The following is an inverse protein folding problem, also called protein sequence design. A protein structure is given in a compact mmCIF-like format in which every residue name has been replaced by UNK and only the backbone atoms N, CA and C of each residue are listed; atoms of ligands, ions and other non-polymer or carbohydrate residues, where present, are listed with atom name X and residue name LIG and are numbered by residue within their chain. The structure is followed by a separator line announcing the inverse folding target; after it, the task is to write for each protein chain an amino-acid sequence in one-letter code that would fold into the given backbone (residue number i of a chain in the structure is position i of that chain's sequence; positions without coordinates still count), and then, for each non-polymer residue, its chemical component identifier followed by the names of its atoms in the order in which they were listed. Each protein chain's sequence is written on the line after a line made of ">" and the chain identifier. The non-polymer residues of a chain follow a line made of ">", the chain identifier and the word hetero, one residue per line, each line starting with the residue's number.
data_IF_718101596592
#
_entry.id   IF_718101596592
#
_cell.length_a   1.000
_cell.length_b   1.000
_cell.length_c   1.000
_cell.angle_alpha   90.00
_cell.angle_beta   90.00
_cell.angle_gamma   90.00
#
_symmetry.space_group_name_H-M   'P 1'
#
loop_
_entity.id
_entity.type
_entity.pdbx_description
1 polymer ?
#
# COMPACT_ATOMS: atom_id res chain seq x y z
N UNK A 1 38.22 -37.07 -2.22
CA UNK A 1 36.38 -36.80 -1.78
C UNK A 1 36.58 -35.92 -1.25
N UNK A 2 36.42 -34.61 -1.24
CA UNK A 2 35.45 -33.68 -0.28
C UNK A 2 35.29 -34.11 0.81
N UNK A 3 35.86 -33.61 2.02
CA UNK A 3 35.54 -34.09 3.27
C UNK A 3 34.22 -33.23 3.80
N UNK A 4 33.42 -34.06 3.77
CA UNK A 4 32.09 -34.24 4.48
C UNK A 4 31.70 -33.06 5.22
N UNK A 5 30.94 -32.08 4.94
CA UNK A 5 30.76 -30.99 6.13
C UNK A 5 30.66 -31.04 7.38
N UNK A 6 30.89 -30.87 8.19
CA UNK A 6 30.80 -31.00 9.46
C UNK A 6 28.93 -30.29 9.89
N UNK A 7 28.78 -30.80 11.13
CA UNK A 7 26.70 -30.30 11.59
C UNK A 7 27.18 -29.06 11.57
N UNK A 8 27.91 -27.86 12.17
CA UNK A 8 28.22 -26.55 12.63
C UNK A 8 28.29 -26.11 11.33
N UNK A 9 29.10 -26.18 10.41
CA UNK A 9 29.37 -25.44 9.31
C UNK A 9 27.81 -25.75 7.97
N UNK A 10 27.44 -26.81 8.65
CA UNK A 10 26.26 -26.71 7.96
C UNK A 10 25.04 -26.03 8.36
N UNK A 11 25.12 -25.63 9.70
CA UNK A 11 24.15 -24.72 10.44
C UNK A 11 24.59 -23.52 9.62
N UNK A 12 25.92 -22.95 9.84
CA UNK A 12 26.84 -21.32 9.85
C UNK A 12 26.24 -21.48 7.97
N UNK A 13 26.39 -22.32 7.52
CA UNK A 13 25.86 -22.19 5.96
C UNK A 13 24.38 -21.68 5.74
N UNK A 14 23.55 -22.50 6.35
CA UNK A 14 22.19 -22.13 6.39
C UNK A 14 21.30 -21.01 6.64
N UNK A 15 22.58 -21.19 8.11
CA UNK A 15 21.55 -19.57 8.32
C UNK A 15 22.17 -18.31 8.11
N UNK A 16 23.35 -18.37 6.85
CA UNK A 16 23.86 -17.57 5.97
C UNK A 16 23.25 -17.57 4.87
N UNK A 17 22.76 -18.30 4.42
CA UNK A 17 21.21 -18.58 3.14
C UNK A 17 20.16 -17.69 3.52
N UNK A 18 19.80 -17.86 5.00
CA UNK A 18 18.59 -16.95 5.19
C UNK A 18 18.69 -16.15 5.74
N UNK A 19 20.02 -15.44 6.18
CA UNK A 19 20.48 -14.29 5.79
C UNK A 19 20.04 -13.42 4.82
N UNK A 20 20.87 -14.26 3.76
CA UNK A 20 20.86 -13.66 2.23
C UNK A 20 19.37 -13.51 1.67
N UNK A 21 18.33 -14.42 2.07
CA UNK A 21 17.23 -14.34 1.47
C UNK A 21 16.37 -13.10 2.42
N UNK A 22 16.78 -13.19 3.65
CA UNK A 22 16.00 -11.63 4.64
C UNK A 22 16.61 -10.62 4.29
N UNK A 23 17.79 -10.30 3.75
CA UNK A 23 18.27 -9.24 2.75
C UNK A 23 18.01 -8.79 1.51
N UNK A 24 17.84 -9.80 0.42
CA UNK A 24 16.72 -9.65 -0.88
C UNK A 24 15.20 -9.09 -0.73
N UNK A 25 14.90 -9.74 0.83
CA UNK A 25 13.46 -9.11 0.85
C UNK A 25 13.01 -7.67 1.62
N UNK A 26 14.13 -7.39 1.46
CA UNK A 26 14.67 -5.67 2.39
C UNK A 26 14.66 -5.54 0.88
N UNK A 27 15.32 -5.81 -0.18
CA UNK A 27 15.16 -5.25 -1.38
C UNK A 27 14.22 -5.22 -1.71
N UNK A 28 12.89 -5.94 -1.86
CA UNK A 28 11.95 -6.03 -2.78
C UNK A 28 10.54 -6.06 -1.87
N UNK A 29 11.18 -4.79 -0.70
CA UNK A 29 9.72 -3.96 0.32
C UNK A 29 9.31 -2.69 -0.73
N UNK A 30 7.80 -3.59 -0.68
CA UNK A 30 7.24 -2.23 -1.53
C UNK A 30 7.23 -1.04 -0.63
N UNK A 31 6.98 0.25 -1.13
CA UNK A 31 6.91 1.46 -0.71
C UNK A 31 6.43 1.78 0.42
N UNK A 32 4.80 1.19 0.61
CA UNK A 32 3.83 1.30 1.36
C UNK A 32 4.08 0.28 3.04
N UNK A 33 5.03 -0.63 2.65
CA UNK A 33 5.72 -1.59 4.12
C UNK A 33 7.01 -0.85 4.44
N UNK A 34 7.27 0.23 4.11
CA UNK A 34 8.75 1.49 4.96
C UNK A 34 7.93 1.80 5.74
N UNK A 35 8.68 2.38 7.16
CA UNK A 35 8.23 2.81 8.28
C UNK A 35 7.98 4.22 7.96
N UNK A 36 8.93 5.03 7.23
CA UNK A 36 8.52 6.14 6.96
C UNK A 36 7.46 6.85 6.23
N UNK A 37 6.26 5.16 5.61
CA UNK A 37 5.52 5.43 4.62
C UNK A 37 4.08 5.20 5.56
N UNK A 38 4.14 4.51 6.78
CA UNK A 38 3.06 4.20 7.62
C UNK A 38 2.24 4.96 7.68
N UNK A 39 1.17 4.55 8.03
CA UNK A 39 -0.34 5.34 8.43
C UNK A 39 0.10 5.90 9.99
N UNK A 40 -0.23 7.38 10.20
CA UNK A 40 -0.42 7.32 11.32
C UNK A 40 -1.33 8.48 11.39
N UNK A 41 -2.17 8.32 12.78
CA UNK A 41 -3.18 9.50 12.97
C UNK A 41 -2.74 10.52 14.23
N UNK A 42 -2.93 11.82 13.77
CA UNK A 42 -2.55 13.18 14.56
C UNK A 42 -3.28 12.92 16.07
N UNK A 43 -2.69 13.01 17.05
CA UNK A 43 -2.98 12.98 18.27
C UNK A 43 -3.76 14.15 18.43
N UNK A 44 -3.42 15.22 17.95
CA UNK A 44 -4.21 16.55 18.28
C UNK A 44 -5.29 16.68 16.97
N UNK A 45 -5.10 16.32 15.93
CA UNK A 45 -6.43 16.69 15.22
C UNK A 45 -7.49 15.47 14.44
N UNK A 46 -6.65 14.51 14.97
CA UNK A 46 -7.30 13.15 14.32
C UNK A 46 -7.22 12.58 12.99
N UNK A 47 -6.31 13.56 12.25
CA UNK A 47 -6.89 13.47 10.67
C UNK A 47 -5.66 12.66 10.72
N UNK A 48 -5.60 11.18 9.62
CA UNK A 48 -4.71 10.62 9.10
C UNK A 48 -3.79 11.37 8.08
N UNK A 49 -2.61 10.50 8.20
CA UNK A 49 -1.65 11.02 6.97
C UNK A 49 -0.18 9.83 7.53
N UNK A 50 0.73 10.14 6.69
CA UNK A 50 1.80 9.36 6.62
C UNK A 50 2.41 9.40 7.99
N UNK A 51 3.55 8.80 8.36
CA UNK A 51 4.52 8.29 9.34
C UNK A 51 5.44 9.83 9.28
N UNK A 52 5.15 11.11 9.64
CA UNK A 52 5.89 12.30 9.95
C UNK A 52 6.12 12.51 11.55
N UNK A 53 7.41 13.54 11.12
CA UNK A 53 7.97 13.89 12.82
C UNK A 53 6.74 15.34 13.58
N UNK A 54 6.50 16.27 12.56
CA UNK A 54 4.93 17.31 12.59
C UNK A 54 3.90 16.71 11.55
N UNK A 55 2.77 17.15 12.16
CA UNK A 55 1.60 16.75 11.15
C UNK A 55 1.40 17.65 10.39
N UNK A 56 1.05 17.07 8.56
CA UNK A 56 0.93 17.93 8.00
C UNK A 56 -0.12 19.26 7.94
N UNK A 57 -1.08 18.86 8.26
CA UNK A 57 -2.12 19.83 8.82
C UNK A 57 -2.64 20.60 10.09
N UNK A 58 -2.25 20.28 10.81
CA UNK A 58 -1.44 21.54 12.44
C UNK A 58 -0.08 21.58 12.84
N UNK A 59 0.62 21.06 11.95
CA UNK A 59 1.90 21.05 12.59
C UNK A 59 1.92 20.64 14.31
N UNK A 60 1.38 19.74 14.50
CA UNK A 60 1.44 19.06 16.11
C UNK A 60 2.64 18.03 16.17
N UNK A 61 3.69 17.96 17.11
CA UNK A 61 4.48 16.83 17.48
C UNK A 61 3.87 15.87 17.52
N UNK A 62 3.82 14.46 17.55
CA UNK A 62 3.30 13.05 17.48
C UNK A 62 3.63 13.04 18.91
N UNK A 63 2.76 13.13 19.89
CA UNK A 63 3.55 12.22 21.40
C UNK A 63 4.01 10.75 21.36
N UNK A 64 4.05 9.73 20.01
CA UNK A 64 4.29 8.67 19.94
C UNK A 64 5.25 8.35 18.69
N UNK A 65 6.58 8.85 18.56
CA UNK A 65 6.96 9.12 17.34
C UNK A 65 7.52 7.55 16.78
N UNK A 66 7.35 7.09 15.97
CA UNK A 66 7.80 5.89 15.45
C UNK A 66 8.88 5.99 14.24
N UNK A 67 9.86 5.22 14.27
CA UNK A 67 11.11 5.39 13.64
C UNK A 67 11.10 4.76 12.39
N UNK A 68 11.69 6.32 10.84
CA UNK A 68 10.99 5.95 9.98
C UNK A 68 11.81 4.49 9.51
N UNK A 69 13.33 4.23 9.71
CA UNK A 69 13.86 3.07 9.45
C UNK A 69 13.53 1.92 9.98
N UNK A 70 13.59 1.79 11.80
CA UNK A 70 13.43 0.75 11.90
C UNK A 70 12.12 0.42 12.59
N UNK A 71 11.03 1.06 12.67
CA UNK A 71 9.61 1.23 13.19
C UNK A 71 9.74 0.88 14.48
N UNK A 72 10.66 1.65 15.45
CA UNK A 72 10.54 1.27 16.63
C UNK A 72 10.08 2.31 17.32
N UNK A 73 9.27 2.61 18.31
CA UNK A 73 8.50 3.06 19.15
C UNK A 73 9.00 3.70 20.55
N UNK A 74 10.07 2.49 21.09
CA UNK A 74 11.07 2.70 22.07
C UNK A 74 12.45 2.19 21.79
N UNK A 75 13.80 3.09 22.42
CA UNK A 75 14.75 2.24 21.98
C UNK A 75 14.98 1.46 23.40
N UNK A 76 15.94 0.23 23.33
CA UNK A 76 16.13 -0.50 24.86
C UNK A 76 18.09 -0.58 24.24
N UNK A 77 18.39 -0.37 25.42
CA UNK A 77 19.80 -0.69 25.50
C UNK A 77 20.20 -1.97 25.42
N UNK A 78 19.47 -2.82 25.33
CA UNK A 78 19.76 -4.11 25.27
C UNK A 78 20.63 -4.88 23.87
N UNK A 79 20.77 -3.62 22.94
CA UNK A 79 20.99 -3.77 21.62
C UNK A 79 22.32 -2.76 21.26
N UNK A 80 22.76 -2.27 22.23
CA UNK A 80 24.42 -1.42 21.85
C UNK A 80 24.24 -0.06 20.59
N UNK A 81 23.49 -0.26 20.07
CA UNK A 81 23.97 0.59 18.50
C UNK A 81 23.08 2.17 19.12
N UNK A 82 22.42 2.30 20.07
CA UNK A 82 21.94 3.58 20.55
C UNK A 82 23.40 4.40 21.01
N UNK A 83 23.24 5.66 20.12
CA UNK A 83 24.45 6.71 20.31
C UNK A 83 24.25 7.43 21.66
N UNK A 84 22.92 7.78 21.97
CA UNK A 84 22.70 8.33 23.34
C UNK A 84 22.32 6.94 24.30
N UNK A 85 23.04 6.98 25.65
CA UNK A 85 23.42 5.23 26.38
C UNK A 85 22.11 6.29 26.85
N UNK A 86 21.10 5.07 27.58
CA UNK A 86 20.12 4.94 28.53
C UNK A 86 19.73 3.93 29.40
N UNK A 87 20.87 3.45 30.22
CA UNK A 87 21.02 2.23 31.40
C UNK A 87 20.12 2.02 31.89
N UNK A 88 19.08 0.90 31.82
CA UNK A 88 18.11 0.07 32.74
C UNK A 88 16.69 1.39 32.46
N UNK A 89 16.85 1.57 31.54
CA UNK A 89 15.74 2.50 30.94
C UNK A 89 14.87 2.18 29.42
N UNK A 90 14.12 2.29 28.86
CA UNK A 90 13.60 2.13 27.67
C UNK A 90 13.37 3.65 27.31
N UNK A 91 14.20 4.41 26.65
CA UNK A 91 13.56 5.19 26.28
C UNK A 91 12.46 5.76 24.88
N UNK A 92 11.43 6.80 25.30
CA UNK A 92 10.23 6.99 24.49
C UNK A 92 10.11 8.06 24.17
N UNK A 93 9.08 8.63 23.63
CA UNK A 93 8.50 9.85 23.06
C UNK A 93 9.93 10.40 22.37
N UNK A 94 10.30 11.61 22.71
CA UNK A 94 11.14 12.27 21.87
C UNK A 94 12.70 12.28 22.26
N UNK A 95 13.07 11.45 23.46
CA UNK A 95 14.57 11.45 24.10
C UNK A 95 14.62 9.72 23.17
N UNK A 96 13.65 9.19 22.52
CA UNK A 96 14.38 8.13 21.39
C UNK A 96 14.52 8.44 20.09
N UNK A 97 14.24 9.94 19.56
CA UNK A 97 14.96 10.53 18.38
C UNK A 97 15.90 11.06 18.17
N UNK A 98 16.58 10.55 17.44
CA UNK A 98 17.76 11.54 16.97
C UNK A 98 18.29 12.70 15.82
N UNK A 99 17.54 12.06 14.93
CA UNK A 99 17.31 13.26 14.01
C UNK A 99 15.33 13.40 13.27
N UNK A 100 15.52 14.32 12.51
CA UNK A 100 14.40 13.92 11.24
C UNK A 100 14.75 13.60 9.91
N UNK A 101 14.59 13.44 9.15
CA UNK A 101 14.79 13.02 7.98
C UNK A 101 14.43 13.88 6.94
N UNK A 102 15.02 14.59 5.84
CA UNK A 102 14.99 15.42 5.06
C UNK A 102 13.98 15.41 3.75
N UNK A 103 14.17 13.66 3.86
CA UNK A 103 13.09 13.49 2.49
C UNK A 103 11.95 12.63 3.20
N UNK A 104 11.55 12.31 3.86
CA UNK A 104 10.49 11.61 4.46
C UNK A 104 10.10 12.15 5.71
N UNK A 105 10.56 13.25 5.92
CA UNK A 105 10.26 13.81 7.07
C UNK A 105 9.42 13.16 8.66
N UNK A 106 10.08 11.79 8.48
CA UNK A 106 9.82 11.25 9.67
C UNK A 106 10.94 11.17 10.73
N UNK A 107 10.21 10.93 12.18
CA UNK A 107 11.73 10.41 13.26
C UNK A 107 12.46 9.44 12.92
N UNK A 108 13.54 9.85 12.85
CA UNK A 108 14.78 8.95 12.97
C UNK A 108 15.36 8.82 14.57
N UNK A 109 15.15 7.22 14.67
CA UNK A 109 15.70 6.85 16.27
C UNK A 109 17.56 7.21 16.61
N UNK A 110 17.56 7.26 17.72
CA UNK A 110 19.40 7.66 18.14
C UNK A 110 20.17 6.29 17.73
N UNK A 111 19.67 5.27 16.51
CA UNK A 111 20.16 3.96 16.28
C UNK A 111 21.22 4.49 15.69
N UNK A 112 22.48 4.31 15.89
CA UNK A 112 23.65 4.55 14.71
C UNK A 112 23.46 3.90 13.24
N UNK A 113 23.05 2.93 13.18
CA UNK A 113 22.97 2.31 12.36
C UNK A 113 21.49 3.18 11.19
N UNK A 114 20.41 3.61 12.04
CA UNK A 114 19.22 4.69 11.38
C UNK A 114 19.36 5.74 11.55
N UNK A 115 20.27 6.37 11.95
CA UNK A 115 21.59 7.83 11.55
C UNK A 115 22.04 7.45 10.07
N UNK A 116 23.22 6.55 10.21
CA UNK A 116 23.85 6.50 8.62
C UNK A 116 23.10 5.79 7.56
N UNK A 117 22.32 5.33 7.99
CA UNK A 117 21.93 4.23 6.38
C UNK A 117 20.87 5.17 6.03
N UNK A 118 19.57 5.99 6.66
CA UNK A 118 18.15 6.18 6.50
C UNK A 118 18.33 7.44 5.25
N UNK A 119 19.17 8.20 5.51
CA UNK A 119 19.26 9.44 4.48
C UNK A 119 20.34 8.71 3.19
N UNK A 120 20.50 7.99 3.20
CA UNK A 120 20.97 7.48 1.80
C UNK A 120 20.19 6.44 1.35
N UNK A 121 19.76 5.61 1.94
CA UNK A 121 18.52 4.39 1.17
C UNK A 121 17.00 4.71 1.72
N UNK A 122 16.95 6.00 1.90
CA UNK A 122 15.39 6.60 2.03
C UNK A 122 14.09 6.24 1.12
N UNK A 123 13.15 5.26 1.18
CA UNK A 123 12.60 5.07 -0.50
C UNK A 123 11.82 6.11 -0.41
N UNK A 124 11.36 7.10 0.36
CA UNK A 124 10.36 8.62 -0.39
C UNK A 124 11.77 9.45 -0.67
N UNK A 125 13.07 9.37 -1.14
CA UNK A 125 13.50 10.20 -2.07
C UNK A 125 13.38 10.62 -3.33
N UNK A 126 13.20 11.93 -3.56
CA UNK A 126 12.82 12.24 -4.64
C UNK A 126 11.65 11.88 -5.41
N UNK A 127 10.73 11.48 -4.45
CA UNK A 127 9.38 10.71 -5.30
C UNK A 127 8.62 11.87 -5.02
N UNK A 128 7.50 12.36 -6.38
CA UNK A 128 6.56 13.05 -6.42
C UNK A 128 5.64 12.03 -7.00
N UNK A 129 4.36 12.70 -6.78
CA UNK A 129 3.19 12.21 -7.66
C UNK A 129 3.25 12.03 -8.98
N UNK A 130 3.00 11.48 -10.22
CA UNK A 130 2.63 11.57 -11.53
C UNK A 130 1.55 12.60 -11.85
N UNK A 131 0.78 12.48 -11.02
CA UNK A 131 -0.95 12.91 -11.20
C UNK A 131 -0.92 14.32 -10.67
N UNK A 132 -1.07 14.52 -9.96
CA UNK A 132 -0.57 16.14 -9.15
C UNK A 132 0.25 16.42 -9.10
N UNK A 133 1.35 16.04 -9.44
CA UNK A 133 3.02 16.44 -9.50
C UNK A 133 3.72 17.09 -8.23
N UNK A 134 3.17 16.76 -6.83
CA UNK A 134 3.33 17.38 -5.47
C UNK A 134 4.24 15.75 -5.41
N UNK A 135 5.46 16.70 -4.60
CA UNK A 135 6.24 15.74 -3.80
C UNK A 135 5.94 15.33 -2.14
N UNK A 136 6.40 14.72 -1.23
CA UNK A 136 6.50 14.21 -0.68
C UNK A 136 6.00 14.92 0.81
N UNK A 137 6.50 16.98 0.36
CA UNK A 137 6.72 17.83 1.70
C UNK A 137 5.22 18.17 1.33
N UNK A 138 4.70 18.64 -0.08
CA UNK A 138 2.99 18.94 -0.08
C UNK A 138 2.02 18.77 -0.29
N UNK A 139 1.96 17.05 0.33
CA UNK A 139 0.83 16.30 0.60
C UNK A 139 0.83 15.17 1.88
N UNK A 140 -0.03 15.94 2.89
CA UNK A 140 -0.01 14.59 4.14
C UNK A 140 -0.16 13.27 4.09
N UNK A 141 -0.62 12.31 2.99
CA UNK A 141 -1.12 10.81 2.45
C UNK A 141 0.61 9.96 2.62
N UNK A 142 0.29 8.98 2.25
CA UNK A 142 1.21 8.09 1.68
C UNK A 142 1.64 8.18 0.29
N UNK A 143 2.46 7.31 0.00
CA UNK A 143 3.12 7.10 -1.25
C UNK A 143 2.74 5.94 -1.66
N UNK A 144 2.27 5.41 -2.74
CA UNK A 144 2.08 4.19 -3.59
C UNK A 144 2.98 4.14 -4.63
N UNK A 145 3.34 2.93 -5.71
CA UNK A 145 3.72 2.63 -6.83
C UNK A 145 2.36 1.68 -7.33
N UNK A 146 2.66 2.45 -8.56
CA UNK A 146 1.02 1.55 -9.53
C UNK A 146 1.82 0.39 -9.63
N UNK A 147 1.09 -1.14 -9.92
CA UNK A 147 1.14 -2.37 -10.01
C UNK A 147 1.58 -2.08 -11.86
N UNK A 148 0.94 -1.07 -12.68
CA UNK A 148 1.48 -1.46 -14.24
C UNK A 148 2.25 -0.36 -14.76
N UNK A 149 2.41 0.65 -13.89
CA UNK A 149 3.38 2.08 -14.48
C UNK A 149 4.81 2.00 -13.91
N UNK A 150 4.73 1.55 -12.78
CA UNK A 150 5.99 1.83 -11.41
C UNK A 150 5.80 3.35 -10.92
N UNK A 151 5.24 4.11 -11.73
CA UNK A 151 5.16 5.35 -11.10
C UNK A 151 4.46 5.61 -9.78
N UNK A 152 5.35 6.84 -8.92
CA UNK A 152 4.75 7.03 -7.60
C UNK A 152 3.49 7.71 -7.67
N UNK A 153 2.91 7.48 -6.93
CA UNK A 153 1.54 8.28 -6.63
C UNK A 153 1.08 8.51 -4.91
N UNK A 154 0.18 9.61 -5.23
CA UNK A 154 0.09 9.90 -3.36
C UNK A 154 -1.17 9.23 -3.08
N UNK A 155 -1.71 9.35 -1.87
CA UNK A 155 -2.93 8.33 -1.52
C UNK A 155 -4.08 8.72 -1.78
N UNK A 156 -4.34 10.04 -2.49
CA UNK A 156 -5.69 10.60 -3.16
C UNK A 156 -5.81 9.95 -4.59
N UNK A 157 -4.47 9.93 -5.06
CA UNK A 157 -4.51 9.83 -6.49
C UNK A 157 -4.12 8.30 -7.14
N UNK A 158 -3.97 7.04 -6.40
CA UNK A 158 -3.67 6.10 -6.66
C UNK A 158 -4.49 5.38 -7.07
N UNK A 159 -6.41 5.32 -6.81
CA UNK A 159 -7.55 4.39 -6.85
C UNK A 159 -7.74 5.15 -8.75
N UNK A 160 -8.04 6.37 -9.08
CA UNK A 160 -8.11 7.08 -10.46
C UNK A 160 -7.08 6.75 -10.96
N UNK A 161 -5.82 6.42 -10.69
CA UNK A 161 -4.58 6.36 -11.69
C UNK A 161 -4.69 4.59 -11.95
N UNK A 162 -4.75 3.79 -10.88
CA UNK A 162 -4.72 2.78 -11.03
C UNK A 162 -5.84 2.01 -11.81
N UNK A 163 -7.11 2.86 -11.96
CA UNK A 163 -8.09 1.77 -13.01
C UNK A 163 -7.90 2.54 -14.20
N UNK A 164 -7.06 3.64 -14.34
CA UNK A 164 -7.13 4.42 -16.30
C UNK A 164 -5.52 3.51 -16.46
N UNK A 165 -4.84 3.35 -15.46
CA UNK A 165 -3.29 3.16 -16.19
C UNK A 165 -3.75 1.55 -16.50
N UNK A 166 -4.49 0.70 -16.06
CA UNK A 166 -4.41 -0.60 -16.78
C UNK A 166 -4.63 -0.36 -17.88
N UNK A 167 -5.49 0.43 -18.86
CA UNK A 167 -5.96 0.44 -20.03
C UNK A 167 -4.81 1.11 -21.00
N UNK A 168 -4.88 0.48 -22.22
CA UNK A 168 -3.95 1.40 -23.32
C UNK A 168 -4.61 2.26 -24.21
N UNK A 169 -4.74 3.39 -24.12
CA UNK A 169 -5.71 4.45 -25.17
C UNK A 169 -5.45 4.24 -26.16
N UNK A 170 -4.36 3.73 -26.91
CA UNK A 170 -3.96 3.44 -28.11
C UNK A 170 -4.96 3.07 -29.38
N UNK A 171 -5.30 4.18 -30.52
CA UNK A 171 -6.61 4.31 -31.34
C UNK A 171 -5.98 3.16 -31.85
N UNK A 172 -4.76 2.58 -32.34
CA UNK A 172 -4.32 1.88 -33.11
C UNK A 172 -3.52 0.68 -32.11
N UNK A 173 -4.03 -0.42 -32.21
CA UNK A 173 -3.05 -1.25 -30.80
C UNK A 173 -1.61 -1.83 -32.40
N UNK A 174 -1.36 -0.88 -33.17
CA UNK A 174 -0.18 -0.91 -34.03
C UNK A 174 1.16 -1.03 -33.03
N UNK A 175 1.95 -1.91 -33.89
CA UNK A 175 3.45 -1.33 -33.61
C UNK A 175 4.12 0.05 -33.77
N UNK A 176 5.14 0.63 -33.10
CA UNK A 176 5.34 1.55 -33.12
C UNK A 176 6.49 1.85 -34.23
N UNK A 177 7.13 0.50 -34.54
CA UNK A 177 7.92 0.51 -35.35
C UNK A 177 7.95 -0.44 -36.69
N UNK A 178 6.47 -0.61 -37.21
CA UNK A 178 6.31 -1.46 -38.47
C UNK A 178 4.70 -1.20 -38.56
N UNK A 179 3.47 -0.05 -37.95
CA UNK A 179 2.40 -0.08 -37.90
C UNK A 179 1.63 -1.47 -38.21
N UNK A 180 1.92 -3.18 -38.10
CA UNK A 180 1.33 -4.06 -37.74
C UNK A 180 0.69 -4.11 -36.54
N UNK A 181 -0.23 -5.16 -36.47
CA UNK A 181 -0.36 -5.41 -34.94
C UNK A 181 0.31 -5.79 -33.78
N UNK A 182 0.47 -4.76 -32.54
CA UNK A 182 1.56 -5.26 -31.81
C UNK A 182 0.81 -6.40 -30.80
N UNK A 183 1.45 -7.29 -30.31
CA UNK A 183 1.26 -8.37 -29.48
C UNK A 183 1.41 -8.05 -28.16
N UNK A 184 2.45 -7.54 -28.00
CA UNK A 184 3.17 -6.75 -26.22
C UNK A 184 2.78 -5.42 -26.18
N UNK A 185 2.18 -4.82 -24.94
CA UNK A 185 2.08 -3.99 -24.79
C UNK A 185 2.96 -3.57 -23.42
N UNK A 186 3.67 -2.19 -23.30
CA UNK A 186 4.18 -1.38 -22.15
C UNK A 186 3.16 -0.76 -21.43
N UNK A 187 2.81 -1.25 -20.18
CA UNK A 187 2.22 -0.03 -19.94
C UNK A 187 2.57 1.18 -18.99
N UNK A 188 3.95 1.13 -19.25
CA UNK A 188 4.53 2.57 -18.60
C UNK A 188 4.60 3.62 -19.47
N UNK A 189 5.24 2.81 -20.99
CA UNK A 189 5.20 3.84 -22.34
C UNK A 189 3.91 4.19 -22.96
N UNK A 190 2.57 3.07 -22.24
CA UNK A 190 1.65 3.14 -23.52
C UNK A 190 1.87 2.78 -24.70
N UNK A 191 2.83 1.88 -25.45
CA UNK A 191 3.15 1.81 -26.44
C UNK A 191 2.98 0.14 -26.72
N UNK A 192 2.26 -0.31 -28.06
CA UNK A 192 2.44 -1.69 -28.27
C UNK A 192 3.95 -1.79 -29.42
N UNK A 193 4.15 -3.43 -29.75
CA UNK A 193 5.02 -3.70 -30.14
C UNK A 193 4.96 -5.13 -30.99
N UNK A 194 5.04 -5.34 -32.11
CA UNK A 194 5.03 -6.72 -32.69
C UNK A 194 6.55 -7.59 -32.43
N UNK A 195 6.11 -9.05 -32.29
CA UNK A 195 7.47 -9.87 -31.83
C UNK A 195 8.80 -9.82 -32.06
N UNK A 196 8.71 -9.31 -33.53
CA UNK A 196 10.47 -8.63 -33.86
C UNK A 196 10.71 -7.42 -32.99
N UNK A 197 9.69 -6.31 -33.12
CA UNK A 197 10.06 -5.22 -32.28
C UNK A 197 10.22 -5.26 -31.10
N UNK A 198 9.49 -5.76 -30.13
CA UNK A 198 9.42 -6.05 -28.67
C UNK A 198 11.12 -6.43 -28.22
N UNK A 199 11.74 -7.67 -29.39
CA UNK A 199 12.50 -8.47 -29.02
C UNK A 199 14.24 -7.45 -29.50
N UNK A 200 15.13 -7.10 -28.59
CA UNK A 200 16.26 -6.97 -28.97
C UNK A 200 17.00 -7.79 -29.89
N UNK A 201 17.58 -7.35 -31.11
CA UNK A 201 18.46 -8.80 -31.85
C UNK A 201 19.94 -8.79 -30.67
N UNK A 202 20.22 -10.32 -30.78
CA UNK A 202 21.54 -10.74 -29.60
C UNK A 202 21.13 -11.18 -28.62
N UNK A 203 19.87 -10.80 -27.81
CA UNK A 203 19.76 -10.92 -26.26
C UNK A 203 18.91 -12.62 -26.45
N UNK A 204 19.35 -13.09 -25.19
CA UNK A 204 18.85 -14.31 -24.68
C UNK A 204 17.38 -14.28 -23.98
N UNK A 205 16.22 -14.02 -24.53
CA UNK A 205 15.03 -14.05 -23.58
C UNK A 205 14.92 -15.60 -23.38
N UNK A 206 15.13 -15.83 -22.03
CA UNK A 206 13.88 -16.74 -21.02
C UNK A 206 12.90 -17.37 -21.76
N UNK A 207 12.49 -18.55 -21.82
CA UNK A 207 10.85 -18.77 -21.67
C UNK A 207 9.81 -18.55 -20.60
N UNK A 208 8.88 -17.59 -20.51
CA UNK A 208 8.37 -17.40 -19.62
C UNK A 208 8.33 -16.36 -18.61
N UNK A 209 9.76 -15.76 -18.88
CA UNK A 209 10.00 -14.18 -18.64
C UNK A 209 9.49 -13.19 -19.51
N UNK A 210 8.95 -12.16 -18.51
CA UNK A 210 8.38 -10.89 -19.37
C UNK A 210 9.03 -10.40 -20.27
N UNK A 211 8.98 -9.94 -21.81
CA UNK A 211 9.79 -9.26 -22.45
C UNK A 211 9.94 -7.90 -21.96
N UNK A 212 11.66 -7.16 -21.76
CA UNK A 212 11.70 -5.74 -21.43
C UNK A 212 11.51 -4.96 -22.94
N UNK A 213 10.71 -3.78 -22.70
CA UNK A 213 10.05 -3.24 -23.26
C UNK A 213 11.22 -2.45 -23.57
N UNK A 214 11.33 -1.78 -25.34
CA UNK A 214 12.85 -1.62 -26.22
C UNK A 214 12.94 -0.02 -25.35
N UNK A 215 11.99 0.72 -25.49
CA UNK A 215 11.89 2.00 -24.65
C UNK A 215 12.70 2.52 -23.29
N UNK A 216 12.04 1.85 -21.94
CA UNK A 216 12.03 1.91 -20.85
C UNK A 216 12.59 0.87 -20.05
N UNK A 217 12.47 -0.26 -20.83
CA UNK A 217 12.73 -1.47 -20.26
C UNK A 217 12.33 -2.04 -19.41
N UNK A 218 10.88 -1.33 -18.77
CA UNK A 218 9.58 -1.94 -17.85
C UNK A 218 9.22 -3.24 -18.57
N UNK A 219 8.48 -4.35 -17.97
CA UNK A 219 7.93 -5.91 -18.54
C UNK A 219 7.01 -5.30 -19.17
N UNK A 220 6.69 -6.03 -20.55
CA UNK A 220 5.65 -6.03 -21.51
C UNK A 220 4.92 -6.78 -21.06
N UNK A 221 3.01 -6.69 -21.19
CA UNK A 221 2.35 -7.80 -20.98
C UNK A 221 1.58 -7.89 -22.27
N UNK A 222 0.93 -9.70 -22.65
CA UNK A 222 0.60 -9.58 -24.10
C UNK A 222 -0.53 -8.76 -23.96
N UNK A 223 -0.46 -7.79 -25.54
CA UNK A 223 -2.17 -7.19 -25.86
C UNK A 223 -3.15 -8.18 -25.51
N UNK A 224 -3.45 -9.28 -25.43
CA UNK A 224 -4.74 -9.99 -25.51
C UNK A 224 -5.03 -10.30 -24.06
N UNK A 225 -4.29 -10.05 -23.10
CA UNK A 225 -4.25 -10.31 -21.72
C UNK A 225 -4.91 -8.89 -20.78
N UNK A 226 -5.06 -8.31 -22.17
CA UNK A 226 -5.37 -6.64 -21.41
C UNK A 226 -6.88 -6.54 -21.20
N UNK A 227 -7.78 -5.99 -20.70
CA UNK A 227 -8.86 -5.53 -20.25
C UNK A 227 -8.81 -4.55 -21.49
N UNK A 228 -8.87 -5.11 -22.65
CA UNK A 228 -9.18 -3.83 -23.90
C UNK A 228 -10.68 -3.87 -23.87
N UNK A 229 -10.96 -2.98 -23.10
CA UNK A 229 -12.79 -2.06 -23.51
C UNK A 229 -11.95 -0.96 -24.15
N UNK A 230 -13.20 -1.29 -25.54
CA UNK A 230 -13.16 -0.57 -26.82
C UNK A 230 -14.36 0.38 -26.60
N UNK A 231 -15.17 0.20 -25.33
CA UNK A 231 -16.11 1.10 -25.37
C UNK A 231 -15.98 1.54 -23.80
N UNK A 232 -15.73 2.97 -23.92
CA UNK A 232 -16.21 3.54 -22.64
C UNK A 232 -17.35 4.19 -22.35
N UNK A 233 -17.77 2.83 -21.87
CA UNK A 233 -19.03 2.98 -20.47
C UNK A 233 -18.91 3.90 -19.89
N UNK A 234 -18.91 5.18 -19.54
CA UNK A 234 -19.18 6.17 -18.63
C UNK A 234 -20.52 5.60 -18.11
N UNK A 235 -20.31 5.00 -16.63
CA UNK A 235 -20.95 4.97 -15.79
C UNK A 235 -21.81 6.22 -14.59
N UNK A 236 -22.15 7.25 -15.70
CA UNK A 236 -22.93 8.24 -15.06
C UNK A 236 -24.25 7.55 -14.77
N UNK A 237 -24.26 8.30 -13.31
CA UNK A 237 -25.06 7.31 -11.84
C UNK A 237 -26.43 7.55 -12.88
N UNK A 238 -27.46 6.15 -13.51
CA UNK A 238 -28.59 5.97 -14.07
C UNK A 238 -29.55 6.68 -13.37
N UNK A 239 -29.78 8.03 -13.40
CA UNK A 239 -31.43 8.35 -12.29
C UNK A 239 -31.95 7.47 -12.67
N UNK A 240 -32.49 6.86 -11.31
CA UNK A 240 -33.44 6.02 -11.29
C UNK A 240 -34.88 7.04 -11.33
N UNK A 241 -35.14 7.47 -13.27
CA UNK A 241 -37.01 7.26 -13.58
C UNK A 241 -36.98 5.81 -14.40
N UNK A 242 -37.86 5.49 -13.44
CA UNK A 242 -38.46 3.88 -13.65
C UNK A 242 -38.60 3.54 -15.05
N UNK A 243 -38.73 1.94 -14.48
CA UNK A 243 -39.32 1.16 -16.08
C UNK A 243 -39.98 1.20 -16.62
N UNK A 244 -40.12 1.64 -17.94
CA UNK A 244 -41.44 1.11 -18.68
C UNK A 244 -41.23 1.38 -20.08
N UNK A 245 -41.04 0.59 -21.14
CA UNK A 245 -39.93 1.03 -22.23
C UNK A 245 -40.88 2.19 -23.34
N UNK A 246 -40.53 3.48 -23.94
CA UNK A 246 -40.77 3.41 -24.88
C UNK A 246 -40.15 3.97 -26.23
N UNK A 247 -40.11 3.91 -26.96
CA UNK A 247 -39.41 4.02 -28.49
C UNK A 247 -40.08 5.37 -28.62
N UNK A 248 -38.63 6.68 -28.70
CA UNK A 248 -39.39 8.06 -29.52
C UNK A 248 -38.11 8.65 -30.23
N UNK A 249 -37.88 8.58 -31.57
CA UNK A 249 -36.52 9.79 -31.71
C UNK A 249 -37.78 10.72 -31.24
N UNK A 250 -36.82 11.93 -31.68
CA UNK A 250 -37.24 13.48 -31.39
C UNK A 250 -35.65 14.20 -32.06
N UNK A 251 -35.73 14.87 -32.81
CA UNK A 251 -34.94 15.69 -33.99
C UNK A 251 -34.41 17.01 -32.94
N UNK A 252 -33.37 17.32 -33.11
CA UNK A 252 -32.41 18.80 -33.26
C UNK A 252 -34.08 19.98 -33.23
N UNK A 253 -34.00 20.77 -31.92
CA UNK A 253 -34.66 22.38 -32.54
C UNK A 253 -34.38 23.53 -31.46
N UNK A 254 -33.53 24.16 -32.30
CA UNK A 254 -33.24 25.48 -31.04
C UNK A 254 -34.37 26.49 -30.35
N UNK A 255 -34.01 27.09 -29.93
CA UNK A 255 -35.15 28.40 -29.03
C UNK A 255 -35.25 28.50 -28.04
N UNK A 256 -34.79 29.51 -27.20
CA UNK A 256 -34.96 30.98 -26.13
C UNK A 256 -36.78 30.45 -25.43
N UNK A 257 -36.09 31.48 -23.89
CA UNK A 257 -37.15 32.00 -23.30
C UNK A 257 -38.30 31.37 -22.23
N UNK A 258 -37.65 31.74 -21.34
CA UNK A 258 -38.70 32.94 -20.05
C UNK A 258 -40.15 32.20 -19.45
N UNK A 259 -40.29 32.14 -18.45
CA UNK A 259 -41.60 31.75 -17.67
C UNK A 259 -41.65 30.95 -16.13
N UNK A 260 -41.77 30.96 -14.95
CA UNK A 260 -42.38 32.14 -14.39
C UNK A 260 -43.64 31.69 -13.46
N UNK A 261 -43.47 31.55 -12.18
CA UNK A 261 -44.52 31.32 -11.57
C UNK A 261 -44.10 30.64 -10.36
N UNK A 262 -44.26 30.26 -9.34
CA UNK A 262 -44.69 31.39 -8.27
C UNK A 262 -46.15 30.72 -7.41
N UNK A 263 -46.46 30.60 -6.06
CA UNK A 263 -47.54 30.74 -5.26
C UNK A 263 -48.07 29.21 -5.06
N UNK A 264 -48.22 28.20 -4.10
CA UNK A 264 -48.44 29.32 -2.86
C UNK A 264 -48.82 27.93 -1.41
N UNK A 265 -48.86 28.32 -0.25
CA UNK A 265 -49.04 27.88 1.25
C UNK A 265 -50.69 27.25 0.88
N UNK A 266 -50.94 25.99 2.12
CA UNK A 266 -52.25 25.97 3.02
C UNK A 266 -51.60 24.31 3.56
N UNK A 267 -51.52 24.09 4.83
CA UNK A 267 -52.36 24.75 5.63
C UNK A 267 -52.43 23.47 6.85
N UNK A 268 -52.35 23.35 8.00
CA UNK A 268 -52.89 23.03 9.25
C UNK A 268 -52.40 20.84 9.57
N UNK A 269 -52.78 20.58 10.51
CA UNK A 269 -52.52 21.31 12.08
C UNK A 269 -52.46 19.81 12.99
N UNK A 270 -51.90 20.24 13.98
CA UNK A 270 -52.18 19.00 15.35
C UNK A 270 -51.36 18.29 15.63
N UNK A 271 -50.44 17.67 17.10
CA UNK A 271 -50.87 18.30 18.19
C UNK A 271 -49.93 17.19 18.78
N UNK A 272 -49.16 18.00 20.49
CA UNK A 272 -49.18 17.45 21.43
C UNK A 272 -47.48 16.95 21.31
N UNK A 273 -46.99 16.74 22.58
CA UNK A 273 -47.01 16.86 23.81
C UNK A 273 -45.71 16.41 24.43
N UNK A 274 -45.14 17.59 25.31
CA UNK A 274 -44.58 16.74 27.14
C UNK A 274 -43.15 16.99 26.71
N UNK A 275 -42.34 17.44 27.62
CA UNK A 275 -41.08 17.74 28.32
C UNK A 275 -41.18 16.37 29.78
N UNK A 276 -40.15 16.09 29.58
CA UNK A 276 -39.67 16.09 31.52
C UNK A 276 -38.45 15.45 31.34
N UNK A 277 -37.39 15.58 31.92
CA UNK A 277 -35.90 15.06 32.46
C UNK A 277 -35.69 13.96 33.00
N UNK A 278 -35.06 13.48 33.24
CA UNK A 278 -34.22 12.25 34.10
C UNK A 278 -32.95 11.38 33.75
N UNK A 279 -31.97 10.78 33.44
CA UNK A 279 -31.03 11.00 34.97
C UNK A 279 -30.07 10.36 34.58
N UNK A 280 -28.46 11.36 34.77
CA UNK A 280 -27.48 10.37 34.73
C UNK A 280 -27.07 10.57 36.31
N UNK A 281 -26.97 8.88 36.52
CA UNK A 281 -26.02 8.48 37.56
C UNK A 281 -25.85 7.38 37.75
N UNK A 282 -24.67 6.79 38.52
CA UNK A 282 -24.17 5.40 39.32
C UNK A 282 -23.02 5.15 38.18
N UNK A 283 -22.17 4.30 38.88
CA UNK A 283 -20.62 3.92 39.75
C UNK A 283 -19.52 3.86 39.36
N UNK A 284 -18.67 4.84 40.51
CA UNK A 284 -17.96 4.52 41.55
C UNK A 284 -17.37 2.86 41.19
N UNK A 285 -15.86 2.86 41.01
CA UNK A 285 -14.90 3.04 41.82
C UNK A 285 -14.15 1.85 42.52
N UNK A 286 -13.11 1.77 42.48
CA UNK A 286 -11.98 0.83 43.38
C UNK A 286 -12.37 -0.52 43.24
N UNK A 287 -10.87 -1.39 43.71
CA UNK A 287 -9.65 -1.23 43.79
C UNK A 287 -8.83 -2.36 43.83
N UNK A 288 -7.42 -2.55 44.02
CA UNK A 288 -6.88 -3.92 45.11
C UNK A 288 -5.70 -4.33 43.84
N UNK A 289 -4.53 -4.46 44.50
CA UNK A 289 -3.36 -4.86 44.38
C UNK A 289 -2.92 -6.01 44.79
N UNK A 290 -1.86 -6.71 44.17
CA UNK A 290 -0.79 -7.71 45.02
C UNK A 290 -0.73 -8.90 43.86
N UNK A 291 0.85 -8.96 43.27
CA UNK A 291 1.98 -9.43 43.66
C UNK A 291 2.23 -10.56 44.30
N UNK A 292 3.99 -11.24 43.79
CA UNK A 292 4.62 -12.31 44.18
C UNK A 292 4.36 -13.46 43.01
N UNK A 293 5.68 -13.00 42.37
CA UNK A 293 7.01 -14.54 42.60
C UNK A 293 7.46 -15.83 41.51
N UNK A 294 7.87 -15.05 40.88
CA UNK A 294 8.89 -15.64 40.63
C UNK A 294 8.68 -17.61 40.51
N UNK A 295 9.03 -18.28 38.76
CA UNK A 295 9.98 -19.59 39.23
C UNK A 295 10.59 -19.30 37.70
N UNK A 296 11.69 -19.44 36.99
CA UNK A 296 12.54 -20.30 36.32
C UNK A 296 12.18 -21.64 35.69
N UNK A 297 11.42 -21.86 34.98
CA UNK A 297 11.71 -22.81 34.33
C UNK A 297 12.36 -23.25 32.90
N UNK A 298 13.42 -22.78 32.35
CA UNK A 298 13.74 -23.67 31.34
C UNK A 298 12.85 -25.13 31.16
N UNK A 299 12.14 -25.35 30.05
CA UNK A 299 11.37 -26.36 29.13
C UNK A 299 11.94 -26.20 27.71
N UNK A 300 12.10 -27.22 27.30
CA UNK A 300 13.01 -27.60 26.38
C UNK A 300 11.67 -28.54 25.42
N UNK A 301 10.34 -28.05 25.21
CA UNK A 301 9.42 -29.15 24.54
C UNK A 301 9.89 -29.19 22.85
N UNK A 302 9.59 -30.50 22.09
CA UNK A 302 9.93 -30.59 20.85
C UNK A 302 8.38 -30.42 20.71
N UNK A 303 7.89 -29.52 19.42
CA UNK A 303 6.87 -29.78 19.06
C UNK A 303 7.17 -30.81 17.61
N UNK A 304 6.57 -32.26 18.59
CA UNK A 304 6.11 -33.05 16.82
C UNK A 304 4.71 -32.42 16.80
N UNK A 305 4.06 -31.57 15.99
CA UNK A 305 2.61 -31.69 15.46
C UNK A 305 3.27 -31.12 14.66
N UNK A 306 3.20 -32.17 13.07
CA UNK A 306 2.61 -31.59 11.75
C UNK A 306 2.76 -33.29 10.92
N UNK A 307 2.64 -33.84 11.81
CA UNK A 307 2.18 -35.42 10.36
C UNK A 307 0.61 -36.11 10.28
N UNK A 308 -0.65 -35.09 11.18
CA UNK A 308 -1.59 -35.90 11.37
C UNK A 308 -2.68 -34.84 10.41
N UNK A 309 -2.35 -34.11 9.29
CA UNK A 309 -2.87 -33.50 8.38
C UNK A 309 -2.35 -34.27 6.94
N UNK A 310 -1.67 -35.16 6.85
CA UNK A 310 -1.05 -36.12 5.56
C UNK A 310 -1.71 -37.31 5.33
N UNK A 311 -2.09 -37.78 6.37
CA UNK A 311 -2.75 -38.59 6.48
C UNK A 311 -4.74 -38.63 6.07
N UNK A 312 -5.27 -37.43 6.34
CA UNK A 312 -6.12 -37.17 5.81
C UNK A 312 -7.00 -36.75 4.70
N UNK A 313 -5.89 -36.57 3.83
CA UNK A 313 -6.36 -36.48 2.30
C UNK A 313 -5.92 -37.56 1.35
N UNK A 314 -5.04 -38.64 2.00
CA UNK A 314 -5.23 -39.71 1.34
C UNK A 314 -6.59 -40.92 1.15
N UNK A 315 -7.28 -40.17 2.14
CA UNK A 315 -8.57 -41.33 2.13
C UNK A 315 -9.19 -40.83 1.37
N UNK A 316 -9.42 -39.72 0.69
CA UNK A 316 -10.68 -39.32 0.10
C UNK A 316 -10.71 -39.45 -1.24
N UNK A 317 -11.61 -40.57 -1.40
CA UNK A 317 -12.57 -41.22 -2.79
C UNK A 317 -12.91 -40.32 -3.61
N UNK A 318 -12.24 -39.91 -4.70
CA UNK A 318 -12.87 -38.78 -5.33
C UNK A 318 -13.80 -39.77 -6.65
N UNK A 319 -14.67 -39.02 -6.81
CA UNK A 319 -15.71 -40.69 -7.41
C UNK A 319 -15.05 -39.77 -9.26
N UNK A 320 -15.34 -40.56 -9.85
CA UNK A 320 -15.30 -40.61 -11.77
C UNK A 320 -15.32 -39.32 -12.21
N UNK A 321 -14.70 -38.57 -12.88
CA UNK A 321 -14.67 -37.30 -13.73
C UNK A 321 -15.68 -37.59 -14.89
N UNK A 322 -16.62 -37.14 -15.35
CA UNK A 322 -17.34 -37.09 -16.41
C UNK A 322 -16.81 -36.22 -17.87
N UNK A 323 -16.25 -37.21 -18.65
CA UNK A 323 -15.85 -36.46 -20.06
C UNK A 323 -16.95 -35.72 -21.14
#
# INVERSE_FOLDING_TARGET
>A
MPKKKTGARKKAEKQKERQREIRKGTEQRQIVQWPCNFTMECDKCGRRQKNRAFCYFCNAVQKLPVCGHCAKVKCMQKSGDCVIKHPGQFTTGLGMVGAVCDFCEAFICHGRKCLTTHACECPLTDLECKECERGVWEHGGRIFKCSFCDSALCEDDQFEHQAMCQQVEAESLKCASCNRLGQYSCLRCKICFCEDHVKRKGFKYSRGEPIPCPKCSYDTKETKELSMSTRKVAYGRQSNDAGAGSYSYTYDDDDDDNGGGGYGYYGGAAAAGGSYYDNDDDDDEDDDEDDEDDDDKDDDEDNEVDNDMADHLTSLKVGPTYT
#
